data_IF_766875506429
#
_entry.id   IF_766875506429
#
_cell.length_a   1.000
_cell.length_b   1.000
_cell.length_c   1.000
_cell.angle_alpha   90.00
_cell.angle_beta   90.00
_cell.angle_gamma   90.00
#
_symmetry.space_group_name_H-M   'P 1'
#
loop_
_entity.id
_entity.type
_entity.pdbx_description
1 polymer ?
#
# COMPACT_ATOMS: atom_id res chain seq x y z
N UNK A 1 -54.36 45.63 -0.43
CA UNK A 1 -54.33 44.39 0.20
C UNK A 1 -53.85 43.28 -1.04
N UNK A 2 -52.19 43.06 -0.57
CA UNK A 2 -51.87 42.19 -2.12
C UNK A 2 -51.03 41.12 -1.29
N UNK A 3 -52.31 40.32 -2.01
CA UNK A 3 -51.97 38.89 -1.42
C UNK A 3 -50.04 38.29 -1.82
N UNK A 4 -49.60 37.81 -0.72
CA UNK A 4 -48.62 37.08 -0.35
C UNK A 4 -48.45 35.49 -1.13
N UNK A 5 -48.11 35.46 -2.43
CA UNK A 5 -48.10 33.87 -3.30
C UNK A 5 -47.82 33.48 -2.50
N UNK A 6 -47.96 32.12 -2.08
CA UNK A 6 -47.50 31.09 -0.77
C UNK A 6 -46.46 30.65 -1.43
N UNK A 7 -44.85 30.49 -0.65
CA UNK A 7 -44.22 29.80 -0.60
C UNK A 7 -44.37 28.12 -1.49
N UNK A 8 -44.52 27.95 -2.51
CA UNK A 8 -44.90 26.32 -2.81
C UNK A 8 -43.59 25.62 -2.57
N UNK A 9 -43.81 24.80 -0.96
CA UNK A 9 -42.51 23.70 -0.90
C UNK A 9 -42.79 22.71 -1.88
N UNK A 10 -42.05 23.21 -2.95
CA UNK A 10 -41.70 21.71 -3.61
C UNK A 10 -40.92 20.87 -2.72
N UNK A 11 -41.23 19.28 -2.46
CA UNK A 11 -40.39 18.36 -1.88
C UNK A 11 -39.44 18.00 -2.64
N UNK A 12 -38.65 17.94 -2.08
CA UNK A 12 -37.38 17.11 -2.72
C UNK A 12 -36.95 16.50 -3.81
N UNK A 13 -36.08 16.67 -4.74
CA UNK A 13 -36.63 15.75 -5.94
C UNK A 13 -36.00 14.06 -5.28
N UNK A 14 -36.44 13.21 -6.08
CA UNK A 14 -36.15 12.10 -5.93
C UNK A 14 -35.16 11.32 -6.49
N UNK A 15 -34.12 10.58 -6.21
CA UNK A 15 -33.05 10.05 -6.86
C UNK A 15 -32.87 8.78 -6.87
N UNK A 16 -33.35 8.20 -8.01
CA UNK A 16 -32.54 6.76 -8.12
C UNK A 16 -31.47 6.48 -8.45
N UNK A 17 -31.00 5.58 -7.59
CA UNK A 17 -29.63 5.03 -7.80
C UNK A 17 -28.87 3.62 -7.16
N UNK A 18 -27.88 3.16 -7.94
CA UNK A 18 -27.90 1.98 -7.54
C UNK A 18 -26.95 1.72 -6.18
N UNK A 19 -26.37 3.33 -6.00
CA UNK A 19 -25.52 3.31 -5.23
C UNK A 19 -25.98 3.42 -3.51
N UNK A 20 -27.26 2.92 -3.43
CA UNK A 20 -27.76 2.70 -2.04
C UNK A 20 -27.22 4.24 -1.10
N UNK A 21 -27.10 3.89 0.10
CA UNK A 21 -26.37 4.93 1.53
C UNK A 21 -25.30 5.73 0.53
N UNK A 22 -24.74 5.42 -0.11
CA UNK A 22 -23.51 6.03 -0.97
C UNK A 22 -23.64 7.47 -2.06
N UNK A 23 -25.23 7.26 -2.27
CA UNK A 23 -25.70 7.90 -3.31
C UNK A 23 -25.19 9.32 -2.90
N UNK A 24 -24.56 10.19 -4.27
CA UNK A 24 -24.24 11.65 -3.97
C UNK A 24 -25.11 12.07 -4.74
N UNK A 25 -26.28 12.19 -5.19
CA UNK A 25 -27.56 12.71 -5.52
C UNK A 25 -28.16 13.71 -4.54
N UNK A 26 -28.37 14.96 -4.73
CA UNK A 26 -29.26 16.04 -3.80
C UNK A 26 -30.98 15.62 -3.88
N UNK A 27 -31.33 15.39 -3.06
CA UNK A 27 -32.74 15.13 -2.79
C UNK A 27 -32.89 13.41 -2.10
N UNK A 28 -33.97 12.84 -2.19
CA UNK A 28 -34.88 11.44 -1.50
C UNK A 28 -34.16 10.70 -2.35
N UNK A 29 -33.16 9.69 -1.86
CA UNK A 29 -32.12 8.93 -2.09
C UNK A 29 -33.36 7.49 -2.25
N UNK A 30 -33.28 6.85 -3.08
CA UNK A 30 -34.14 5.28 -3.56
C UNK A 30 -33.29 4.52 -4.27
N UNK A 31 -32.67 3.49 -3.71
CA UNK A 31 -32.47 2.43 -4.63
C UNK A 31 -33.11 2.07 -5.46
N UNK A 32 -32.22 2.08 -6.96
CA UNK A 32 -32.95 1.35 -8.12
C UNK A 32 -31.64 0.66 -8.41
N UNK A 33 -31.82 -1.09 -8.91
CA UNK A 33 -31.08 -1.33 -9.11
C UNK A 33 -30.11 -1.31 -10.19
N UNK A 34 -31.46 -0.84 -11.15
CA UNK A 34 -31.09 -0.23 -12.93
C UNK A 34 -30.91 1.13 -12.98
N UNK A 35 -30.63 1.67 -12.19
CA UNK A 35 -29.95 3.25 -12.30
C UNK A 35 -28.82 4.23 -11.67
N UNK A 36 -27.85 4.84 -12.63
CA UNK A 36 -26.99 5.21 -11.55
C UNK A 36 -27.50 6.65 -11.87
N UNK A 37 -27.75 7.60 -11.16
CA UNK A 37 -27.89 9.07 -11.09
C UNK A 37 -26.77 9.83 -11.48
N UNK A 38 -26.97 10.75 -12.01
CA UNK A 38 -25.78 11.60 -12.75
C UNK A 38 -24.40 11.72 -11.89
N UNK A 39 -24.89 12.63 -10.95
CA UNK A 39 -23.84 13.05 -9.53
C UNK A 39 -23.45 11.27 -9.39
N UNK A 40 -23.70 9.96 -9.05
CA UNK A 40 -22.41 9.29 -9.08
C UNK A 40 -22.11 8.29 -9.99
N UNK A 41 -22.66 8.76 -11.61
CA UNK A 41 -21.84 8.55 -12.61
C UNK A 41 -20.98 9.34 -12.77
N UNK A 42 -21.11 10.42 -12.85
CA UNK A 42 -19.76 11.63 -12.95
C UNK A 42 -18.45 11.58 -11.27
N UNK A 43 -19.22 11.43 -10.84
CA UNK A 43 -18.16 11.59 -9.42
C UNK A 43 -17.55 10.67 -8.42
N UNK A 44 -18.48 9.02 -9.05
CA UNK A 44 -17.54 8.03 -7.82
C UNK A 44 -16.33 7.46 -9.08
N UNK A 45 -15.76 6.63 -8.79
CA UNK A 45 -14.47 5.43 -9.72
C UNK A 45 -15.22 4.87 -9.82
N UNK A 46 -14.91 4.80 -11.48
CA UNK A 46 -15.57 4.26 -12.36
C UNK A 46 -15.47 2.14 -11.93
N UNK A 47 -14.33 2.02 -11.47
CA UNK A 47 -14.22 0.08 -10.66
C UNK A 47 -15.35 0.02 -10.02
N UNK A 48 -15.54 1.02 -8.87
CA UNK A 48 -16.33 0.79 -7.69
C UNK A 48 -17.84 0.88 -7.96
N UNK A 49 -18.12 1.78 -9.29
CA UNK A 49 -19.41 1.53 -10.20
C UNK A 49 -19.49 0.71 -10.66
N UNK A 50 -18.33 0.01 -11.22
CA UNK A 50 -18.53 -1.49 -12.23
C UNK A 50 -18.75 -2.74 -10.68
N UNK A 51 -18.64 -2.45 -9.99
CA UNK A 51 -18.69 -3.85 -8.95
C UNK A 51 -19.84 -3.52 -8.44
N UNK A 52 -20.49 -2.38 -7.90
CA UNK A 52 -22.03 -2.15 -7.55
C UNK A 52 -22.77 -2.00 -8.91
N UNK A 53 -22.60 -2.50 -9.99
CA UNK A 53 -23.39 -2.80 -11.22
C UNK A 53 -23.74 -4.33 -10.70
N UNK A 54 -22.65 -4.88 -10.22
CA UNK A 54 -22.69 -6.06 -10.31
C UNK A 54 -23.49 -6.89 -11.55
N UNK A 55 -22.40 -7.16 -12.71
CA UNK A 55 -22.64 -7.24 -13.99
C UNK A 55 -23.74 -7.23 -14.44
N UNK A 56 -24.90 -6.09 -14.26
CA UNK A 56 -26.00 -5.35 -14.28
C UNK A 56 -25.46 -4.68 -16.21
N UNK A 57 -25.66 -5.37 -17.34
CA UNK A 57 -25.21 -4.78 -18.34
C UNK A 57 -25.27 -3.16 -18.82
N UNK A 58 -26.88 -3.01 -18.76
CA UNK A 58 -27.19 -1.60 -18.79
C UNK A 58 -26.07 -0.55 -18.10
N UNK A 59 -26.63 -1.04 -16.70
CA UNK A 59 -25.57 0.15 -16.20
C UNK A 59 -23.74 -0.25 -16.19
N UNK A 60 -23.44 -0.72 -16.59
CA UNK A 60 -22.28 -1.29 -16.90
C UNK A 60 -21.38 -0.05 -18.78
N UNK A 61 -22.90 -0.97 -19.19
CA UNK A 61 -22.83 0.19 -21.20
C UNK A 61 -22.84 1.92 -20.36
N UNK A 62 -23.44 2.07 -19.49
CA UNK A 62 -23.41 3.61 -19.20
C UNK A 62 -22.26 3.99 -18.04
N UNK A 63 -21.73 3.37 -17.63
CA UNK A 63 -20.32 4.05 -17.42
C UNK A 63 -19.31 3.60 -18.15
N UNK A 64 -19.35 2.52 -18.91
CA UNK A 64 -18.16 3.00 -19.84
C UNK A 64 -18.58 4.39 -20.85
N UNK A 65 -19.51 4.59 -21.34
CA UNK A 65 -19.65 5.52 -22.16
C UNK A 65 -19.83 6.77 -21.25
N UNK A 66 -19.38 7.06 -19.91
CA UNK A 66 -19.08 8.36 -19.59
C UNK A 66 -17.63 7.98 -19.19
N UNK A 67 -17.07 6.40 -18.91
CA UNK A 67 -15.29 6.44 -19.09
C UNK A 67 -14.90 7.20 -20.79
N UNK A 68 -15.50 6.75 -21.86
CA UNK A 68 -15.54 7.41 -22.65
C UNK A 68 -15.47 8.64 -23.00
N UNK A 69 -16.65 9.28 -22.75
CA UNK A 69 -16.37 10.90 -22.89
C UNK A 69 -15.40 11.45 -22.11
N UNK A 70 -14.72 10.94 -20.79
CA UNK A 70 -14.02 11.54 -20.33
C UNK A 70 -12.88 11.07 -20.91
N UNK A 71 -12.43 10.59 -21.97
CA UNK A 71 -11.26 10.32 -22.61
C UNK A 71 -11.69 11.09 -23.57
N UNK A 72 -12.54 11.24 -24.09
CA UNK A 72 -12.49 12.39 -25.04
C UNK A 72 -12.48 13.69 -24.91
N UNK A 73 -12.69 13.90 -23.80
CA UNK A 73 -12.29 15.93 -23.04
C UNK A 73 -11.03 15.71 -23.03
N UNK A 74 -10.86 14.86 -22.19
CA UNK A 74 -9.07 14.39 -21.42
C UNK A 74 -8.20 14.99 -23.17
N UNK A 75 -8.13 13.96 -24.50
CA UNK A 75 -7.98 14.40 -25.88
C UNK A 75 -7.81 15.48 -26.21
N UNK A 76 -9.41 16.03 -26.16
CA UNK A 76 -9.55 17.08 -26.56
C UNK A 76 -8.69 18.72 -25.82
N UNK A 77 -8.42 18.61 -24.26
CA UNK A 77 -7.53 19.27 -23.45
C UNK A 77 -6.01 19.31 -23.68
N UNK A 78 -5.57 17.86 -23.65
CA UNK A 78 -4.20 17.78 -24.33
C UNK A 78 -4.23 18.27 -25.75
N UNK A 79 -5.02 18.16 -26.61
CA UNK A 79 -4.33 18.38 -27.47
C UNK A 79 -4.23 20.00 -28.00
N UNK A 80 -4.66 20.75 -26.73
CA UNK A 80 -4.29 22.60 -26.87
C UNK A 80 -2.85 22.75 -25.62
N UNK A 81 -2.38 21.79 -25.35
CA UNK A 81 -1.36 21.64 -24.58
C UNK A 81 -1.55 21.83 -22.99
N UNK A 82 -2.91 21.79 -22.60
CA UNK A 82 -3.31 21.35 -21.55
C UNK A 82 -3.60 20.07 -20.75
N UNK A 83 -3.35 20.11 -19.55
CA UNK A 83 -4.20 18.48 -18.95
C UNK A 83 -4.94 18.48 -17.89
N UNK A 84 -6.04 17.86 -17.40
CA UNK A 84 -6.44 17.37 -16.54
C UNK A 84 -6.13 17.22 -15.47
N UNK A 85 -6.78 17.85 -14.14
CA UNK A 85 -6.29 17.73 -13.12
C UNK A 85 -6.15 16.43 -12.59
N UNK A 86 -4.88 16.10 -12.04
CA UNK A 86 -4.44 14.58 -11.87
C UNK A 86 -5.51 13.65 -11.28
N UNK A 87 -6.47 14.14 -10.04
CA UNK A 87 -7.39 14.00 -9.63
C UNK A 87 -8.72 13.19 -10.47
N UNK A 88 -8.84 14.06 -11.68
CA UNK A 88 -10.02 14.06 -12.87
C UNK A 88 -9.19 13.21 -14.20
N UNK A 89 -7.57 13.38 -14.09
CA UNK A 89 -7.27 12.35 -15.41
C UNK A 89 -7.57 11.62 -15.55
N UNK A 90 -8.49 10.59 -16.17
CA UNK A 90 -8.48 9.18 -16.79
C UNK A 90 -6.93 7.80 -16.55
N UNK A 91 -5.80 9.00 -17.12
CA UNK A 91 -4.65 7.92 -16.87
C UNK A 91 -4.10 7.53 -15.62
N UNK A 92 -4.78 8.41 -14.78
CA UNK A 92 -4.67 8.21 -13.29
C UNK A 92 -5.34 7.21 -12.43
N UNK A 93 -6.30 6.67 -12.59
CA UNK A 93 -7.39 5.90 -12.39
C UNK A 93 -6.59 4.78 -11.75
N UNK A 94 -5.48 4.05 -11.84
CA UNK A 94 -4.93 2.90 -11.24
C UNK A 94 -4.37 3.59 -10.13
N UNK A 95 -3.89 4.78 -10.27
CA UNK A 95 -2.52 5.03 -8.61
C UNK A 95 -2.97 4.34 -7.29
N UNK A 96 -1.93 4.29 -6.87
CA UNK A 96 -2.45 3.91 -5.42
C UNK A 96 -3.09 4.89 -4.79
N UNK A 97 -2.62 6.18 -4.85
CA UNK A 97 -3.95 6.76 -3.81
C UNK A 97 -5.03 7.19 -4.16
N UNK A 98 -5.35 7.09 -5.57
CA UNK A 98 -6.43 7.10 -5.74
C UNK A 98 -7.43 5.85 -5.24
N UNK A 99 -6.87 4.72 -4.81
CA UNK A 99 -7.64 3.71 -4.32
C UNK A 99 -7.91 3.72 -2.67
N UNK A 100 -7.21 4.95 -2.04
CA UNK A 100 -7.13 5.73 -0.48
C UNK A 100 -8.39 6.54 -0.42
N UNK A 101 -8.33 7.40 -2.12
CA UNK A 101 -9.13 8.56 -1.58
C UNK A 101 -10.36 8.21 -2.04
N UNK A 102 -10.91 7.00 -2.28
CA UNK A 102 -12.40 6.59 -3.08
C UNK A 102 -13.18 6.89 -2.64
N UNK A 103 -13.60 7.64 -1.45
CA UNK A 103 -14.93 8.24 -1.24
C UNK A 103 -14.38 9.33 -0.16
N UNK A 104 -13.94 10.67 -0.77
CA UNK A 104 -14.28 12.00 -0.30
C UNK A 104 -15.45 12.40 -0.65
N UNK A 105 -16.38 12.19 0.08
CA UNK A 105 -17.81 12.31 -0.39
C UNK A 105 -18.04 13.80 -0.45
N UNK A 106 -18.57 13.86 -1.28
CA UNK A 106 -19.04 15.46 -2.34
C UNK A 106 -18.06 16.61 -2.46
N UNK A 107 -16.77 15.91 -2.90
CA UNK A 107 -15.62 17.32 -2.98
C UNK A 107 -14.75 17.03 -4.22
N UNK A 108 -15.20 16.22 -5.42
CA UNK A 108 -15.49 16.00 -6.69
C UNK A 108 -15.91 17.64 -7.47
N UNK A 109 -15.65 18.63 -6.91
CA UNK A 109 -16.15 19.68 -7.50
C UNK A 109 -15.17 20.20 -9.00
N UNK A 110 -15.83 21.15 -9.55
CA UNK A 110 -15.24 21.32 -11.45
C UNK A 110 -13.87 21.55 -10.97
N UNK A 111 -12.41 20.50 -10.88
CA UNK A 111 -11.14 20.44 -11.04
C UNK A 111 -11.02 21.22 -12.35
N UNK A 112 -10.15 22.25 -12.29
CA UNK A 112 -9.37 22.88 -13.34
C UNK A 112 -8.48 22.33 -14.06
N UNK A 113 -8.75 22.41 -15.30
CA UNK A 113 -7.28 22.09 -16.34
C UNK A 113 -6.01 22.89 -15.53
N UNK A 114 -4.69 21.95 -16.13
CA UNK A 114 -3.35 22.37 -15.42
C UNK A 114 -2.91 22.95 -16.71
N UNK A 115 -1.53 23.26 -16.36
CA UNK A 115 -0.86 23.61 -17.47
C UNK A 115 -0.01 22.09 -17.67
N UNK A 116 0.54 21.16 -16.36
CA UNK A 116 1.37 20.19 -16.67
C UNK A 116 0.44 18.70 -16.18
N UNK A 117 1.18 17.31 -17.19
CA UNK A 117 0.42 16.53 -16.34
C UNK A 117 0.30 15.99 -15.10
N UNK A 118 -0.20 15.23 -14.85
CA UNK A 118 -0.01 14.54 -13.37
C UNK A 118 -0.07 15.69 -12.57
N UNK A 119 -0.47 17.12 -12.30
CA UNK A 119 -0.77 18.10 -11.63
C UNK A 119 -1.91 18.03 -10.79
N UNK A 120 -1.96 18.15 -9.23
CA UNK A 120 -3.18 18.39 -9.00
C UNK A 120 -3.47 19.94 -9.25
N UNK A 121 -5.22 20.06 -9.31
CA UNK A 121 -4.90 21.70 -9.30
C UNK A 121 -5.40 22.73 -7.89
N UNK A 122 -5.17 23.94 -8.09
CA UNK A 122 -4.31 24.49 -6.59
C UNK A 122 -5.63 24.65 -5.49
N UNK A 123 -6.85 23.66 -6.33
CA UNK A 123 -8.08 23.72 -4.86
C UNK A 123 -8.03 22.71 -4.64
N UNK A 124 -7.91 21.27 -5.71
CA UNK A 124 -7.47 20.26 -5.09
C UNK A 124 -6.14 19.90 -4.38
N UNK A 125 -5.16 20.70 -4.49
CA UNK A 125 -4.18 20.63 -3.80
C UNK A 125 -4.12 20.61 -2.40
N UNK A 126 -5.31 22.09 -2.13
CA UNK A 126 -5.07 22.94 -0.56
C UNK A 126 -6.39 21.45 0.00
N UNK A 127 -7.12 21.55 -0.71
CA UNK A 127 -8.19 20.74 0.38
C UNK A 127 -7.86 19.66 0.30
N UNK A 128 -7.03 18.67 -0.71
CA UNK A 128 -6.92 17.04 -0.04
C UNK A 128 -5.47 16.90 0.36
N UNK A 129 -4.48 17.61 -0.25
CA UNK A 129 -3.10 16.51 -0.07
C UNK A 129 -2.56 17.26 1.58
N UNK A 130 -2.87 18.52 2.09
CA UNK A 130 -2.97 18.86 3.49
C UNK A 130 -3.10 18.35 4.08
N UNK A 131 -4.58 17.96 4.18
CA UNK A 131 -5.21 16.36 5.30
C UNK A 131 -5.17 15.55 5.46
N UNK A 132 -4.27 14.73 4.51
CA UNK A 132 -4.54 13.14 3.48
C UNK A 132 -3.26 12.94 3.77
N UNK A 133 -2.84 11.84 4.22
CA UNK A 133 -1.43 10.86 3.97
C UNK A 133 -1.33 10.40 2.61
N UNK A 134 -1.62 11.45 1.58
CA UNK A 134 -1.33 11.11 0.21
C UNK A 134 -0.03 12.30 -0.02
N UNK A 135 0.22 13.04 0.74
CA UNK A 135 1.22 13.73 0.14
C UNK A 135 2.97 13.06 -0.15
N UNK A 136 2.66 12.11 0.25
CA UNK A 136 3.45 10.71 -0.11
C UNK A 136 3.72 10.41 -1.49
N UNK A 137 2.95 10.40 -2.22
CA UNK A 137 2.76 10.51 -3.79
C UNK A 137 2.13 11.54 -4.33
N UNK A 138 3.03 12.80 -4.05
CA UNK A 138 2.71 14.22 -5.06
C UNK A 138 4.00 15.03 -4.09
N UNK A 139 4.97 15.45 -5.35
CA UNK A 139 5.95 16.19 -4.90
C UNK A 139 5.44 17.62 -4.36
N UNK A 140 5.84 18.64 -3.42
CA UNK A 140 5.12 19.92 -2.52
C UNK A 140 4.75 20.74 -3.27
N UNK A 141 4.86 20.71 -4.64
CA UNK A 141 4.42 21.62 -5.61
C UNK A 141 2.86 20.85 -6.30
N UNK A 142 2.77 19.91 -6.02
CA UNK A 142 1.31 18.78 -6.55
C UNK A 142 1.64 18.25 -7.72
N UNK A 143 2.84 18.02 -8.11
CA UNK A 143 3.39 16.73 -9.00
C UNK A 143 3.41 15.56 -9.33
N UNK A 144 2.65 14.51 -9.33
CA UNK A 144 3.07 12.77 -8.74
C UNK A 144 4.38 12.65 -9.49
N UNK A 145 4.76 12.25 -8.08
CA UNK A 145 6.27 11.40 -8.18
C UNK A 145 6.55 10.75 -10.00
N UNK A 146 5.68 9.92 -10.17
CA UNK A 146 5.61 9.19 -11.22
C UNK A 146 5.56 10.16 -12.51
N UNK A 147 5.00 11.07 -12.57
CA UNK A 147 5.40 12.05 -13.67
C UNK A 147 6.72 13.04 -13.85
N UNK A 148 6.43 13.08 -12.44
CA UNK A 148 8.30 13.98 -12.17
C UNK A 148 9.67 13.00 -12.65
N UNK A 149 9.57 11.91 -12.16
CA UNK A 149 10.55 10.99 -12.46
C UNK A 149 10.54 10.70 -14.06
N UNK A 150 9.33 10.42 -14.89
CA UNK A 150 9.52 10.61 -16.24
C UNK A 150 9.98 11.71 -16.72
N UNK A 151 10.06 12.92 -16.28
CA UNK A 151 10.47 13.68 -17.24
C UNK A 151 11.68 14.38 -16.56
N UNK A 152 12.64 13.76 -16.11
CA UNK A 152 13.78 13.22 -15.10
C UNK A 152 14.72 12.19 -16.29
N UNK A 153 13.53 11.39 -16.84
CA UNK A 153 13.85 10.05 -17.58
C UNK A 153 14.08 10.24 -19.10
N UNK A 154 13.00 11.04 -19.29
CA UNK A 154 13.02 11.45 -21.11
C UNK A 154 14.35 12.76 -21.59
N UNK A 155 14.54 13.05 -20.81
CA UNK A 155 16.16 13.90 -20.71
C UNK A 155 17.46 13.24 -21.34
N UNK A 156 17.17 11.45 -21.01
CA UNK A 156 18.21 10.70 -20.60
C UNK A 156 18.69 9.46 -21.78
N UNK A 157 17.72 9.29 -22.40
CA UNK A 157 17.72 8.62 -23.54
C UNK A 157 17.38 9.00 -25.09
N UNK A 158 18.37 8.63 -25.94
CA UNK A 158 18.25 8.29 -27.94
C UNK A 158 17.48 7.78 -28.26
N UNK A 159 16.29 7.73 -28.99
CA UNK A 159 15.41 7.00 -29.30
C UNK A 159 16.14 5.68 -30.56
N UNK A 160 16.07 4.30 -29.75
CA UNK A 160 16.46 2.62 -30.32
C UNK A 160 14.65 2.43 -30.68
N UNK A 161 14.52 1.73 -31.57
CA UNK A 161 13.61 1.25 -32.64
C UNK A 161 13.37 -0.07 -32.23
N UNK A 162 12.56 -0.86 -33.23
CA UNK A 162 11.89 -1.90 -32.72
C UNK A 162 12.59 -3.41 -32.91
N UNK A 163 12.54 -3.96 -31.44
CA UNK A 163 13.31 -5.43 -31.54
C UNK A 163 13.46 -6.58 -32.22
N UNK A 164 14.27 -7.51 -32.81
CA UNK A 164 14.75 -8.58 -33.87
C UNK A 164 13.73 -9.88 -32.63
N UNK A 165 14.17 -11.03 -33.54
CA UNK A 165 13.39 -12.28 -32.96
C UNK A 165 14.47 -12.90 -31.71
N UNK A 166 13.58 -13.95 -30.64
CA UNK A 166 14.16 -14.79 -29.79
C UNK A 166 15.36 -15.19 -30.13
N UNK A 167 16.49 -15.39 -29.73
CA UNK A 167 17.51 -15.88 -29.34
C UNK A 167 17.49 -17.00 -27.66
N UNK A 168 18.82 -17.84 -28.32
CA UNK A 168 18.67 -19.04 -26.95
C UNK A 168 18.43 -18.29 -25.45
N UNK A 169 18.08 -19.01 -24.41
CA UNK A 169 18.40 -18.49 -23.08
C UNK A 169 19.71 -18.09 -23.15
N UNK A 170 19.89 -16.93 -22.13
CA UNK A 170 21.08 -16.14 -22.33
C UNK A 170 22.10 -17.45 -20.72
N UNK A 171 22.85 -17.62 -21.16
CA UNK A 171 24.26 -18.17 -20.00
C UNK A 171 23.91 -17.44 -18.53
N UNK A 172 24.04 -18.40 -17.67
CA UNK A 172 23.95 -17.43 -15.99
C UNK A 172 24.78 -16.75 -15.58
N UNK A 173 25.64 -15.48 -16.43
CA UNK A 173 26.14 -14.39 -15.89
C UNK A 173 25.47 -13.62 -15.45
N UNK A 174 26.48 -13.11 -14.32
CA UNK A 174 25.68 -11.97 -13.65
C UNK A 174 26.30 -10.38 -14.37
N UNK A 175 25.13 -9.28 -14.08
CA UNK A 175 25.12 -7.99 -14.54
C UNK A 175 27.01 -7.20 -14.45
N UNK A 176 27.15 -7.51 -12.89
CA UNK A 176 28.07 -7.16 -11.87
C UNK A 176 29.52 -8.20 -12.28
N UNK A 177 29.43 -9.06 -13.38
CA UNK A 177 30.63 -9.68 -14.06
C UNK A 177 31.58 -9.66 -12.53
N UNK A 178 32.78 -9.96 -13.04
CA UNK A 178 33.64 -10.39 -12.33
C UNK A 178 33.35 -10.02 -11.07
N UNK A 179 33.04 -8.80 -10.70
CA UNK A 179 32.39 -8.27 -8.95
C UNK A 179 31.66 -9.01 -8.14
N UNK A 180 30.98 -10.14 -8.94
CA UNK A 180 30.20 -11.06 -8.59
C UNK A 180 30.59 -12.01 -7.87
N UNK A 181 30.50 -12.31 -6.10
CA UNK A 181 31.19 -13.13 -5.69
C UNK A 181 30.39 -15.10 -5.67
N UNK A 182 29.70 -15.00 -6.65
CA UNK A 182 28.62 -16.02 -6.66
C UNK A 182 29.81 -17.40 -7.17
N UNK A 183 30.92 -17.03 -8.09
CA UNK A 183 31.53 -17.78 -8.45
C UNK A 183 32.95 -17.61 -8.33
N UNK A 184 34.29 -18.39 -7.89
CA UNK A 184 35.52 -18.00 -7.79
C UNK A 184 35.79 -17.72 -9.23
N UNK A 185 35.26 -18.26 -10.35
CA UNK A 185 35.37 -18.24 -11.81
C UNK A 185 34.88 -17.05 -12.49
N UNK A 186 35.02 -15.75 -11.99
CA UNK A 186 34.64 -14.73 -12.67
C UNK A 186 34.70 -14.30 -14.00
N UNK A 187 33.40 -15.07 -15.05
CA UNK A 187 33.74 -14.60 -16.12
C UNK A 187 32.72 -14.07 -17.02
N UNK A 188 32.18 -13.38 -18.21
CA UNK A 188 31.30 -12.57 -19.01
C UNK A 188 30.32 -12.18 -17.63
N UNK A 189 30.17 -11.07 -18.56
CA UNK A 189 28.58 -10.07 -18.16
C UNK A 189 27.29 -10.14 -18.72
N UNK A 190 26.69 -10.77 -17.31
CA UNK A 190 25.19 -11.26 -18.18
C UNK A 190 24.42 -9.86 -18.40
N UNK A 191 22.98 -10.03 -18.78
CA UNK A 191 22.00 -9.01 -19.02
C UNK A 191 21.49 -8.31 -17.69
N UNK A 192 21.77 -9.26 -16.46
CA UNK A 192 20.49 -9.30 -15.31
C UNK A 192 21.60 -9.25 -14.16
N UNK A 193 20.94 -9.23 -13.30
CA UNK A 193 21.38 -9.69 -11.62
C UNK A 193 21.15 -10.90 -11.26
N UNK A 194 22.10 -12.18 -11.18
CA UNK A 194 22.50 -13.10 -10.67
C UNK A 194 21.20 -13.50 -9.61
N UNK A 195 21.06 -14.91 -9.40
CA UNK A 195 20.05 -15.22 -7.75
C UNK A 195 21.01 -14.90 -6.81
N UNK A 196 21.94 -14.89 -6.93
CA UNK A 196 23.15 -14.79 -6.09
C UNK A 196 23.15 -13.34 -5.33
N UNK A 197 23.29 -11.99 -5.98
CA UNK A 197 23.09 -10.92 -5.86
C UNK A 197 21.76 -10.49 -5.68
N UNK A 198 20.71 -10.87 -6.49
CA UNK A 198 19.76 -10.86 -5.90
C UNK A 198 19.63 -10.98 -4.47
N UNK A 199 20.19 -12.04 -3.70
CA UNK A 199 20.14 -12.32 -2.45
C UNK A 199 20.32 -11.24 -1.06
N UNK A 200 21.47 -10.70 -1.82
CA UNK A 200 22.28 -9.31 -1.52
C UNK A 200 21.25 -8.05 -0.86
N UNK A 201 21.37 -7.53 0.21
CA UNK A 201 20.57 -5.86 0.23
C UNK A 201 20.88 -5.21 -0.89
N UNK A 202 19.93 -4.17 -0.65
CA UNK A 202 19.99 -3.28 -2.11
C UNK A 202 20.98 -2.00 -1.72
N UNK A 203 21.28 -2.19 -0.40
CA UNK A 203 22.36 -1.21 0.30
C UNK A 203 23.85 -1.98 -0.45
N UNK A 204 24.28 -3.10 -0.30
CA UNK A 204 25.36 -3.99 -0.90
C UNK A 204 25.24 -4.07 -2.25
N UNK A 205 24.25 -4.08 -2.81
CA UNK A 205 24.09 -4.13 -4.29
C UNK A 205 24.81 -2.53 -5.30
N UNK A 206 24.29 -1.50 -4.30
CA UNK A 206 24.39 -0.03 -4.81
C UNK A 206 26.18 0.15 -4.48
N UNK A 207 26.61 -0.71 -3.15
CA UNK A 207 27.77 -0.02 -3.07
C UNK A 207 28.76 -0.85 -3.32
N UNK A 208 28.20 -2.31 -4.09
CA UNK A 208 29.22 -3.01 -5.43
C UNK A 208 29.06 -2.62 -6.10
N UNK A 209 28.18 -1.97 -6.45
CA UNK A 209 28.01 -0.99 -8.47
C UNK A 209 28.17 0.62 -7.81
N UNK A 210 28.33 0.69 -6.79
CA UNK A 210 29.15 2.36 -6.94
C UNK A 210 30.78 2.38 -7.30
N UNK A 211 31.53 1.35 -7.17
CA UNK A 211 33.03 1.10 -8.36
C UNK A 211 32.99 0.65 -9.64
N UNK A 212 32.23 -0.03 -10.07
CA UNK A 212 31.64 -0.69 -11.30
C UNK A 212 32.01 0.41 -12.27
N UNK A 213 32.62 -0.13 -13.42
CA UNK A 213 32.33 0.96 -14.89
C UNK A 213 30.97 1.16 -15.08
N UNK A 214 30.53 0.08 -15.41
CA UNK A 214 28.90 -0.10 -15.73
C UNK A 214 27.81 0.71 -14.16
N UNK A 215 27.95 1.33 -13.72
CA UNK A 215 27.29 1.97 -12.56
C UNK A 215 26.20 2.21 -13.04
N UNK A 216 25.86 2.92 -14.04
CA UNK A 216 24.50 3.72 -14.37
C UNK A 216 23.32 2.38 -14.59
N UNK A 217 23.94 1.65 -15.58
CA UNK A 217 23.19 0.44 -15.57
C UNK A 217 23.05 -0.55 -14.83
N UNK A 218 23.96 -1.24 -13.78
CA UNK A 218 23.51 -1.97 -12.63
C UNK A 218 22.37 -1.16 -11.56
N UNK A 219 23.24 0.17 -11.31
CA UNK A 219 21.57 1.28 -10.92
C UNK A 219 20.23 0.65 -11.46
N UNK A 220 20.56 0.78 -12.93
CA UNK A 220 19.01 0.22 -13.66
C UNK A 220 18.26 -1.18 -13.28
N UNK A 221 19.29 -2.10 -13.24
CA UNK A 221 19.14 -3.32 -12.88
C UNK A 221 18.76 -3.48 -11.47
N UNK A 222 19.35 -2.97 -10.39
CA UNK A 222 18.70 -3.04 -9.30
C UNK A 222 17.67 -2.39 -8.81
N UNK A 223 17.23 -1.16 -9.16
CA UNK A 223 15.90 -0.35 -9.40
C UNK A 223 14.45 -0.86 -10.03
N UNK A 224 14.95 -1.73 -10.77
CA UNK A 224 14.24 -2.80 -11.61
C UNK A 224 13.64 -4.15 -10.81
N UNK A 225 14.44 -4.45 -10.08
CA UNK A 225 14.35 -5.44 -9.63
C UNK A 225 13.84 -4.91 -7.81
N UNK A 226 13.84 -4.05 -7.96
CA UNK A 226 13.22 -3.14 -6.23
C UNK A 226 12.05 -3.04 -6.55
N UNK A 227 11.60 -2.54 -7.71
CA UNK A 227 10.14 -2.38 -8.32
C UNK A 227 9.42 -3.54 -8.77
N UNK A 228 10.12 -4.77 -9.05
CA UNK A 228 9.08 -6.15 -8.77
C UNK A 228 9.04 -6.63 -7.46
N UNK A 229 9.65 -6.28 -6.50
CA UNK A 229 9.53 -7.11 -5.40
C UNK A 229 8.46 -6.33 -4.71
N UNK A 230 8.69 -4.68 -5.26
CA UNK A 230 6.99 -3.85 -4.80
C UNK A 230 5.83 -4.12 -5.07
N UNK A 231 6.12 -4.84 -6.25
CA UNK A 231 4.47 -5.00 -7.04
C UNK A 231 4.40 -6.51 -6.57
N UNK A 232 5.39 -7.41 -6.75
CA UNK A 232 5.25 -8.60 -6.11
C UNK A 232 4.55 -8.54 -4.43
N UNK A 233 5.02 -8.18 -3.55
CA UNK A 233 4.70 -7.79 -2.53
C UNK A 233 3.20 -7.32 -2.23
N UNK A 234 3.03 -6.53 -3.43
CA UNK A 234 1.32 -6.19 -2.98
C UNK A 234 0.54 -6.49 -4.02
N UNK A 235 0.77 -7.70 -4.95
CA UNK A 235 0.37 -8.05 -5.10
C UNK A 235 -0.48 -9.36 -4.34
N UNK A 236 0.41 -10.18 -3.67
CA UNK A 236 0.47 -11.31 -2.58
C UNK A 236 -0.34 -10.61 -1.66
N UNK A 237 0.04 -9.50 -1.15
CA UNK A 237 -0.97 -8.93 0.11
C UNK A 237 -2.49 -8.54 -0.76
N UNK A 238 -2.83 -8.27 -1.98
CA UNK A 238 -3.79 -7.70 -2.56
C UNK A 238 -4.50 -8.99 -2.26
N UNK A 239 -3.83 -10.21 -2.84
CA UNK A 239 -4.63 -11.26 -3.02
C UNK A 239 -4.64 -11.89 -2.09
N UNK A 240 -4.53 -11.95 -1.15
CA UNK A 240 -3.85 -12.81 0.45
C UNK A 240 -3.42 -13.99 -0.33
N UNK A 241 -2.38 -14.00 -1.21
CA UNK A 241 -1.69 -14.75 -1.04
C UNK A 241 -0.35 -15.16 -0.36
N UNK A 242 0.56 -16.28 0.07
CA UNK A 242 1.75 -16.46 1.07
C UNK A 242 2.53 -14.84 0.72
N UNK A 243 3.09 -14.61 2.00
CA UNK A 243 3.83 -13.05 1.60
C UNK A 243 5.15 -13.57 1.26
N UNK A 244 6.20 -12.44 0.58
CA UNK A 244 7.94 -12.84 0.70
C UNK A 244 8.59 -13.28 2.05
N UNK A 245 9.70 -13.71 2.40
CA UNK A 245 10.38 -13.68 2.75
C UNK A 245 10.52 -12.28 3.42
N UNK A 246 10.90 -11.83 4.63
CA UNK A 246 11.27 -10.65 5.00
C UNK A 246 12.44 -10.44 4.61
N UNK A 247 13.64 -11.25 4.19
CA UNK A 247 15.15 -10.79 3.66
C UNK A 247 14.23 -10.29 2.34
N UNK A 248 13.46 -10.65 1.59
CA UNK A 248 13.02 -9.94 0.36
C UNK A 248 11.54 -9.12 0.35
N UNK A 249 11.02 -8.90 1.88
CA UNK A 249 9.86 -7.87 2.09
C UNK A 249 10.43 -6.42 1.93
N UNK A 250 9.82 -5.77 0.92
CA UNK A 250 10.09 -4.44 0.29
C UNK A 250 10.34 -3.35 2.25
N UNK A 251 9.28 -3.80 2.69
CA UNK A 251 9.06 -3.11 3.81
C UNK A 251 10.63 -2.72 4.95
N UNK A 252 11.51 -4.13 4.96
CA UNK A 252 12.34 -4.27 6.04
C UNK A 252 13.75 -3.72 5.05
N UNK A 253 13.41 -3.41 4.02
CA UNK A 253 14.49 -3.13 3.37
C UNK A 253 15.93 -1.83 3.78
N UNK A 254 15.34 -1.14 4.87
CA UNK A 254 15.91 0.21 5.41
C UNK A 254 16.89 -0.77 6.60
N UNK A 255 16.12 -2.12 7.56
CA UNK A 255 16.67 -2.36 8.71
C UNK A 255 17.50 -2.55 8.89
N UNK A 256 18.16 -2.53 10.11
CA UNK A 256 19.69 -2.52 10.22
C UNK A 256 20.34 -4.10 9.55
N UNK A 257 19.24 -4.62 10.95
CA UNK A 257 19.73 -6.42 10.30
C UNK A 257 19.68 -7.20 8.91
N UNK A 258 19.23 -6.22 8.16
CA UNK A 258 18.49 -6.25 6.54
C UNK A 258 19.72 -6.47 5.96
N UNK A 259 20.48 -5.07 6.27
CA UNK A 259 21.66 -4.53 5.25
C UNK A 259 22.84 -5.38 5.41
N UNK A 260 23.04 -6.10 6.41
CA UNK A 260 23.99 -6.94 6.98
C UNK A 260 24.05 -8.32 6.43
N UNK A 261 22.26 -8.66 6.62
CA UNK A 261 22.05 -10.16 6.03
C UNK A 261 22.18 -10.32 4.60
N UNK A 262 22.98 -11.20 3.92
CA UNK A 262 23.45 -12.01 3.28
C UNK A 262 23.47 -13.37 3.35
N UNK A 263 22.44 -14.58 2.68
CA UNK A 263 22.22 -15.88 2.81
C UNK A 263 23.41 -16.25 2.35
N UNK A 264 24.43 -15.60 1.30
CA UNK A 264 25.97 -16.37 0.63
C UNK A 264 25.08 -17.71 -0.20
N UNK A 265 23.75 -18.09 -0.80
CA UNK A 265 23.43 -19.20 -1.34
C UNK A 265 22.59 -18.94 -2.82
N UNK A 266 22.37 -19.54 -3.66
CA UNK A 266 22.18 -18.99 -4.91
C UNK A 266 20.44 -19.05 -5.00
N UNK A 267 19.85 -20.16 -4.04
CA UNK A 267 18.67 -20.50 -3.92
C UNK A 267 17.61 -19.38 -3.87
N UNK A 268 16.89 -19.09 -4.58
CA UNK A 268 15.83 -17.87 -4.38
C UNK A 268 14.95 -17.85 -3.32
N UNK A 269 14.91 -16.62 -2.72
CA UNK A 269 14.10 -17.12 -1.48
C UNK A 269 12.25 -17.27 -1.64
N UNK A 270 11.93 -18.19 -0.41
CA UNK A 270 10.74 -18.54 -0.75
C UNK A 270 9.97 -17.92 -0.26
N UNK A 271 8.48 -18.59 0.14
CA UNK A 271 7.36 -17.29 0.39
C UNK A 271 6.51 -18.48 1.65
N UNK A 272 6.11 -17.04 2.73
CA UNK A 272 6.15 -17.26 4.20
C UNK A 272 4.31 -16.98 4.39
N UNK A 273 4.40 -18.17 5.70
CA UNK A 273 2.90 -17.45 5.72
C UNK A 273 2.65 -16.75 6.34
N UNK A 274 2.98 -16.04 6.82
CA UNK A 274 2.99 -14.14 7.79
C UNK A 274 3.58 -13.39 7.54
N UNK A 275 3.26 -12.46 7.02
CA UNK A 275 4.31 -11.28 6.95
C UNK A 275 5.38 -10.96 7.61
N UNK A 276 6.21 -10.51 7.94
CA UNK A 276 7.57 -10.35 8.68
C UNK A 276 8.76 -11.94 8.99
N UNK A 277 7.94 -13.06 8.38
CA UNK A 277 8.58 -14.29 8.32
C UNK A 277 9.94 -14.52 7.58
N UNK A 278 11.27 -14.81 7.87
CA UNK A 278 11.96 -15.49 7.49
C UNK A 278 11.38 -17.11 6.93
N UNK A 279 11.45 -16.98 5.40
CA UNK A 279 11.63 -18.46 5.27
C UNK A 279 12.95 -19.36 5.72
N UNK A 280 12.31 -20.46 5.49
CA UNK A 280 13.10 -22.08 6.71
C UNK A 280 14.25 -21.74 6.06
N UNK A 281 14.64 -21.36 4.73
CA UNK A 281 16.31 -21.12 4.34
C UNK A 281 16.60 -20.01 4.75
N UNK A 282 16.19 -18.80 4.38
CA UNK A 282 16.89 -17.69 5.43
C UNK A 282 17.08 -17.80 6.59
N UNK A 283 16.16 -18.39 7.68
CA UNK A 283 15.92 -18.54 9.26
C UNK A 283 17.38 -19.15 9.35
N UNK A 284 17.72 -20.56 8.59
CA UNK A 284 18.19 -21.33 8.75
C UNK A 284 19.90 -20.89 8.40
N UNK A 285 20.04 -19.68 7.46
CA UNK A 285 21.44 -19.28 7.00
C UNK A 285 21.27 -18.30 7.79
N UNK A 286 20.64 -17.66 8.50
CA UNK A 286 20.83 -16.59 9.95
C UNK A 286 21.32 -17.62 10.71
N UNK A 287 20.77 -18.46 11.12
CA UNK A 287 20.93 -19.49 12.21
C UNK A 287 22.81 -19.75 12.18
N UNK A 288 23.21 -20.61 11.11
CA UNK A 288 24.42 -20.40 10.46
C UNK A 288 25.82 -19.76 10.56
N UNK A 289 25.01 -18.35 10.45
CA UNK A 289 25.79 -17.37 10.61
C UNK A 289 25.60 -16.68 11.56
N UNK A 290 25.52 -17.33 12.66
CA UNK A 290 25.46 -16.92 13.78
C UNK A 290 24.72 -15.20 14.28
N UNK A 291 23.68 -15.03 13.39
CA UNK A 291 23.41 -13.46 13.52
C UNK A 291 22.48 -13.31 14.96
N UNK A 292 22.90 -12.27 15.43
CA UNK A 292 22.86 -11.78 16.86
C UNK A 292 21.41 -11.29 16.34
N UNK A 293 20.98 -10.17 15.27
CA UNK A 293 19.65 -9.90 15.15
C UNK A 293 18.77 -10.96 15.00
N UNK A 294 18.86 -12.28 15.13
CA UNK A 294 18.06 -13.37 14.78
C UNK A 294 17.33 -13.50 16.39
N UNK A 295 17.70 -12.65 17.12
CA UNK A 295 16.80 -12.94 18.36
C UNK A 295 16.00 -11.51 18.54
N UNK A 296 15.86 -10.64 17.24
CA UNK A 296 14.21 -9.78 16.65
C UNK A 296 13.58 -10.54 16.31
N UNK A 297 13.67 -11.81 16.01
CA UNK A 297 12.73 -12.89 15.72
C UNK A 297 12.31 -14.17 16.53
N UNK A 298 10.86 -13.99 16.82
CA UNK A 298 10.12 -14.81 18.04
C UNK A 298 9.76 -16.37 16.73
N UNK A 299 10.84 -17.09 17.15
CA UNK A 299 10.87 -18.26 16.02
C UNK A 299 11.20 -17.78 14.53
N UNK A 300 10.84 -17.63 13.73
CA UNK A 300 10.60 -17.62 12.26
C UNK A 300 10.28 -16.15 11.61
N UNK A 301 9.42 -15.62 12.98
CA UNK A 301 8.79 -14.37 12.18
C UNK A 301 9.59 -13.15 13.02
N UNK A 302 9.55 -11.94 12.53
CA UNK A 302 10.32 -10.86 12.70
C UNK A 302 9.37 -10.05 13.74
N UNK A 303 10.03 -9.81 14.93
CA UNK A 303 9.04 -9.21 16.11
C UNK A 303 8.17 -10.00 16.96
N UNK A 304 7.86 -9.77 18.16
CA UNK A 304 7.07 -10.16 18.88
C UNK A 304 5.78 -10.20 18.15
N UNK A 305 4.70 -10.89 18.42
CA UNK A 305 3.40 -11.17 18.68
C UNK A 305 2.86 -10.24 19.65
N UNK A 306 1.63 -9.40 18.70
CA UNK A 306 0.58 -8.38 19.77
C UNK A 306 0.49 -9.33 21.10
N UNK A 307 0.27 -8.89 22.27
CA UNK A 307 0.09 -9.54 23.70
C UNK A 307 -1.38 -10.21 23.11
N UNK A 308 -2.30 -9.38 22.69
CA UNK A 308 -3.46 -10.30 22.48
C UNK A 308 -3.77 -11.34 21.00
N UNK A 309 -2.73 -11.77 20.90
CA UNK A 309 -2.59 -12.68 19.71
C UNK A 309 -1.14 -13.46 20.75
N UNK A 310 -0.38 -13.14 21.26
CA UNK A 310 0.84 -14.17 21.63
C UNK A 310 -0.05 -15.53 22.95
N UNK A 311 0.26 -16.45 22.03
CA UNK A 311 0.26 -17.50 22.68
C UNK A 311 0.49 -17.69 23.66
N UNK A 312 1.78 -17.46 24.51
CA UNK A 312 2.44 -17.77 25.51
C UNK A 312 1.94 -17.36 26.53
N UNK A 313 1.00 -15.53 26.42
CA UNK A 313 0.40 -15.20 27.18
C UNK A 313 -0.89 -15.38 27.44
N UNK A 314 -1.12 -16.68 27.32
CA UNK A 314 -2.91 -16.90 27.31
C UNK A 314 -3.26 -18.13 28.34
N UNK A 315 -2.04 -18.00 29.45
CA UNK A 315 -2.42 -18.71 30.64
C UNK A 315 -3.10 -18.22 31.45
N UNK A 316 -3.52 -19.40 32.45
CA UNK A 316 -5.02 -19.00 33.35
C UNK A 316 -4.73 -17.81 34.13
N UNK A 317 -3.09 -17.86 34.69
CA UNK A 317 -2.61 -16.94 36.01
C UNK A 317 -2.35 -15.53 34.80
N UNK A 318 -2.50 -15.56 33.61
CA UNK A 318 -1.90 -13.91 32.52
C UNK A 318 -3.16 -13.55 32.06
N UNK A 319 -4.32 -14.53 32.38
CA UNK A 319 -5.97 -13.67 32.10
C UNK A 319 -6.64 -12.48 32.88
N UNK A 320 -5.47 -11.74 33.52
CA UNK A 320 -6.30 -10.76 34.53
C UNK A 320 -6.61 -9.48 33.77
N UNK A 321 -5.48 -9.18 32.90
CA UNK A 321 -5.20 -8.42 32.40
C UNK A 321 -6.32 -8.29 30.84
N UNK A 322 -6.79 -9.64 30.55
CA UNK A 322 -7.50 -9.95 29.40
C UNK A 322 -9.08 -9.63 29.52
N UNK A 323 -9.69 -9.90 30.87
CA UNK A 323 -11.08 -9.62 31.42
C UNK A 323 -11.18 -7.92 31.14
N UNK A 324 -10.00 -6.93 31.62
CA UNK A 324 -10.04 -5.83 31.90
C UNK A 324 -10.29 -5.43 32.97
N UNK A 325 -10.64 -3.91 32.58
CA UNK A 325 -11.49 -3.16 34.26
C UNK A 325 -12.96 -3.13 34.62
N UNK A 326 -13.42 -3.35 35.64
CA UNK A 326 -14.47 -3.57 35.86
C UNK A 326 -15.37 -2.30 36.33
N UNK A 327 -16.82 -1.97 35.73
CA UNK A 327 -17.25 -0.97 35.97
C UNK A 327 -17.99 -1.40 37.59
N UNK A 328 -18.41 0.01 37.26
CA UNK A 328 -18.89 -0.01 39.11
C UNK A 328 -19.90 -1.38 38.97
N UNK A 329 -20.56 -1.79 38.34
CA UNK A 329 -21.45 -3.06 38.73
C UNK A 329 -20.95 -4.59 38.44
N UNK A 330 -19.25 -4.01 38.36
CA UNK A 330 -18.47 -5.47 38.62
C UNK A 330 -18.07 -6.12 37.49
N UNK A 331 -19.11 -5.19 36.55
CA UNK A 331 -18.61 -6.14 34.89
C UNK A 331 -17.33 -5.59 33.52
N UNK A 332 -16.93 -6.78 32.80
CA UNK A 332 -15.85 -5.94 32.36
C UNK A 332 -16.23 -5.05 31.18
N UNK A 333 -15.39 -4.37 30.78
CA UNK A 333 -15.86 -3.28 29.78
C UNK A 333 -15.86 -4.27 28.21
N UNK A 334 -17.17 -4.15 27.67
CA UNK A 334 -17.58 -5.25 26.04
C UNK A 334 -16.12 -4.77 25.62
N UNK A 335 -15.82 -3.76 25.02
CA UNK A 335 -14.48 -3.78 24.05
C UNK A 335 -13.07 -3.53 24.30
N UNK A 336 -12.84 -4.36 26.02
CA UNK A 336 -11.42 -4.99 26.35
C UNK A 336 -10.59 -5.69 25.31
N UNK A 337 -11.60 -6.85 25.66
CA UNK A 337 -11.40 -8.01 24.57
C UNK A 337 -11.37 -7.77 23.25
N UNK A 338 -10.12 -8.55 22.39
CA UNK A 338 -10.08 -8.23 21.00
C UNK A 338 -11.21 -9.16 20.09
N UNK A 339 -12.53 -8.48 19.70
CA UNK A 339 -13.47 -8.91 18.70
C UNK A 339 -12.92 -9.50 17.60
N UNK A 340 -12.80 -10.96 17.27
CA UNK A 340 -11.93 -10.50 15.66
C UNK A 340 -12.86 -9.96 14.92
N UNK A 341 -13.83 -10.38 14.64
CA UNK A 341 -14.93 -9.76 13.88
C UNK A 341 -14.90 -8.46 13.09
N UNK A 342 -14.53 -7.72 14.48
CA UNK A 342 -14.61 -5.73 14.51
C UNK A 342 -12.57 -5.56 14.38
N UNK A 343 -12.16 -6.26 14.73
CA UNK A 343 -10.83 -5.64 15.07
C UNK A 343 -9.59 -5.96 14.08
N UNK A 344 -10.09 -6.35 13.24
CA UNK A 344 -9.14 -7.15 12.39
C UNK A 344 -7.59 -8.11 12.85
N UNK A 345 -6.61 -8.53 11.82
CA UNK A 345 -5.86 -8.95 12.90
C UNK A 345 -4.77 -8.16 13.05
N UNK A 346 -4.19 -8.82 13.77
CA UNK A 346 -3.11 -7.97 15.47
C UNK A 346 -1.33 -8.07 14.09
N UNK A 347 -0.60 -6.94 14.15
CA UNK A 347 -0.09 -6.87 13.79
C UNK A 347 1.62 -7.36 14.80
N UNK A 348 2.80 -7.51 14.27
CA UNK A 348 3.86 -7.51 15.20
C UNK A 348 4.60 -6.96 15.69
N UNK A 349 5.39 -6.83 16.90
CA UNK A 349 5.74 -5.95 17.94
C UNK A 349 7.23 -5.46 17.89
N UNK A 350 8.00 -4.55 18.03
CA UNK A 350 9.79 -4.90 18.40
C UNK A 350 9.65 -5.42 19.56
N UNK A 351 9.05 -4.85 20.51
CA UNK A 351 8.93 -5.08 21.54
C UNK A 351 8.20 -6.31 22.18
N UNK A 352 8.94 -7.43 23.31
CA UNK A 352 8.10 -8.39 24.15
C UNK A 352 6.87 -7.93 24.64
N UNK A 353 5.81 -8.42 25.06
CA UNK A 353 4.77 -8.00 26.15
C UNK A 353 4.34 -6.69 25.64
N UNK A 354 4.44 -6.09 23.74
CA UNK A 354 3.60 -5.14 23.74
C UNK A 354 2.49 -4.97 22.77
N UNK A 355 1.13 -4.26 23.06
CA UNK A 355 0.05 -4.44 22.35
C UNK A 355 0.01 -4.02 20.68
N UNK A 356 -0.42 -4.29 19.39
CA UNK A 356 -0.02 -3.83 18.45
C UNK A 356 -0.55 -2.32 18.16
N UNK A 357 -0.22 -0.92 17.02
CA UNK A 357 -0.54 -0.27 17.10
C UNK A 357 -2.22 -0.33 17.03
N UNK A 358 -2.70 -0.77 16.55
CA UNK A 358 -4.56 -0.91 16.54
C UNK A 358 -5.08 -0.86 17.61
N UNK A 359 -4.31 -2.16 18.64
CA UNK A 359 -4.62 -2.81 20.02
C UNK A 359 -4.20 -1.22 20.75
N UNK A 360 -3.17 -0.64 20.84
CA UNK A 360 -3.32 0.41 21.26
C UNK A 360 -3.91 1.44 21.40
N UNK A 361 -4.30 1.72 19.54
CA UNK A 361 -5.05 3.17 19.87
C UNK A 361 -6.61 2.86 20.03
N UNK A 362 -6.98 1.57 19.58
CA UNK A 362 -8.52 0.96 20.64
C UNK A 362 -8.33 0.90 21.92
N UNK A 363 -7.31 0.63 22.95
CA UNK A 363 -7.25 0.59 24.36
C UNK A 363 -6.76 1.69 24.87
N UNK A 364 -5.77 2.62 24.42
CA UNK A 364 -6.06 4.36 25.01
C UNK A 364 -7.24 4.92 25.15
N UNK A 365 -8.59 4.32 24.55
CA UNK A 365 -9.84 5.21 24.83
C UNK A 365 -10.73 4.78 26.07
N UNK A 366 -10.11 3.23 26.44
CA UNK A 366 -10.74 2.28 27.44
C UNK A 366 -9.95 2.85 28.36
N UNK A 367 -10.84 3.03 29.58
CA UNK A 367 -10.75 3.46 31.24
C UNK A 367 -9.64 1.98 31.91
N UNK A 368 -8.77 2.21 32.46
CA UNK A 368 -7.67 1.78 33.22
C UNK A 368 -7.07 1.00 32.36
N UNK A 369 -6.73 1.37 31.20
CA UNK A 369 -5.65 0.92 30.35
C UNK A 369 -4.12 0.94 30.68
N UNK A 370 -3.94 1.72 31.73
CA UNK A 370 -3.00 2.26 32.01
C UNK A 370 -2.71 1.40 33.41
N UNK A 371 -3.29 1.06 34.10
CA UNK A 371 -3.12 -0.77 35.31
C UNK A 371 -2.33 -1.61 34.55
N UNK A 372 -2.40 -2.04 33.30
CA UNK A 372 -1.79 -3.02 32.71
C UNK A 372 -0.56 -2.61 31.62
N UNK A 373 -0.85 -1.73 30.90
CA UNK A 373 -0.17 -1.60 29.92
C UNK A 373 0.39 -0.41 30.47
N UNK A 374 1.39 0.25 29.73
CA UNK A 374 2.12 1.46 29.79
C UNK A 374 1.57 2.38 28.79
N UNK A 375 1.04 3.32 29.29
CA UNK A 375 0.36 4.32 28.33
C UNK A 375 1.41 5.13 26.97
N UNK A 376 2.68 5.05 27.13
CA UNK A 376 3.45 5.91 26.00
C UNK A 376 3.71 4.54 24.89
N UNK A 377 4.03 3.37 25.22
CA UNK A 377 4.82 2.33 24.62
C UNK A 377 3.60 1.16 24.00
N UNK A 378 2.51 1.25 25.20
CA UNK A 378 1.34 -0.05 25.13
C UNK A 378 2.31 -1.57 25.88
N UNK A 379 3.21 -1.52 26.48
CA UNK A 379 4.22 -2.11 26.69
C UNK A 379 3.58 -3.08 28.09
N UNK A 380 3.10 -4.32 28.70
CA UNK A 380 2.00 -4.71 28.89
C UNK A 380 3.43 -4.75 30.20
N UNK A 381 2.70 -4.19 31.67
CA UNK A 381 4.01 -3.78 32.86
C UNK A 381 3.98 -5.30 33.16
N UNK A 382 5.23 -5.57 34.31
CA UNK A 382 6.01 -6.93 34.18
C UNK A 382 5.23 -7.31 35.44
N UNK A 383 4.66 -6.94 36.11
CA UNK A 383 3.57 -7.60 36.65
C UNK A 383 2.04 -8.44 36.54
N UNK A 384 2.30 -8.44 34.88
CA UNK A 384 1.20 -9.08 34.26
C UNK A 384 2.08 -9.89 33.22
N UNK A 385 3.23 -10.23 33.22
CA UNK A 385 4.17 -10.11 31.61
C UNK A 385 4.70 -11.48 31.98
N UNK A 386 4.98 -12.07 30.90
CA UNK A 386 6.35 -13.18 30.67
C UNK A 386 7.78 -12.63 31.45
#
# INVERSE_FOLDING_TARGET
MSSAAGLHFRPPPIVECITQGRCLGIGRKIFNPHQICTNCLTRHDPQQLRTWANNNRTLLALIDEEVGRKYTVKYNIEAHGRFLCAFEDPDFRYCRWRRRDLNLRGTRLTCKIVRRKGTACAECWRRHLQKIGIVQYFTPTGLCHEEADKVVSSRLLPRLGPPPMLGPPPKPHCAFGAACNSRPEGHERGPDICAWCRNMSFDALYEQAASHPYRRHLNRLINAYMHQLDHDSNERISKGWSYLCASKDPEYRFDAWRRSFNPKDVRLCGTVRHRGQLCARCHHKAQEQGCSWLAEFDGDRLGFPCVFDDARLNRPVDRNWRVGPLDEQGQPDPHWEKDPQRHGRCGRRREKNSVCQRCFNRMCEIRGFGRYFDAEWGTLRQSFGL
#
